data_IF_783307195832
#
_entry.id   IF_783307195832
#
_cell.length_a   1.000
_cell.length_b   1.000
_cell.length_c   1.000
_cell.angle_alpha   90.00
_cell.angle_beta   90.00
_cell.angle_gamma   90.00
#
_symmetry.space_group_name_H-M   'P 1'
#
loop_
_entity.id
_entity.type
_entity.pdbx_description
1 polymer ?
#
# COMPACT_ATOMS: atom_id res chain seq x y z
N UNK A 1 1.44 -18.76 -3.56
CA UNK A 1 1.37 -17.51 -3.43
C UNK A 1 0.46 -17.02 -3.09
N UNK A 2 -0.27 -16.30 -1.61
CA UNK A 2 -1.31 -16.04 -1.03
C UNK A 2 -1.25 -14.07 -2.10
N UNK A 3 -2.48 -13.97 -2.67
CA UNK A 3 -2.92 -12.39 -3.31
C UNK A 3 -2.64 -11.83 -2.49
N UNK A 4 -2.04 -10.31 -2.28
CA UNK A 4 -2.87 -9.18 -1.64
C UNK A 4 -3.92 -8.74 -1.53
N UNK A 5 -4.58 -8.38 -0.03
CA UNK A 5 -5.67 -7.78 -0.68
C UNK A 5 -5.82 -6.09 -0.58
N UNK A 6 -4.82 -5.41 -0.84
CA UNK A 6 -4.51 -4.31 -1.34
C UNK A 6 -5.54 -3.53 -2.55
N UNK A 7 -5.47 -4.82 -3.70
CA UNK A 7 -6.50 -4.35 -4.80
C UNK A 7 -7.89 -3.78 -4.70
N UNK A 8 -8.28 -4.62 -3.63
CA UNK A 8 -9.80 -4.89 -3.24
C UNK A 8 -9.87 -3.68 -2.44
N UNK A 9 -8.99 -3.15 -1.43
CA UNK A 9 -8.94 -2.08 -0.92
C UNK A 9 -8.81 -1.10 -1.47
N UNK A 10 -8.05 -0.91 -2.79
CA UNK A 10 -7.91 0.52 -3.43
C UNK A 10 -9.50 0.65 -4.12
N UNK A 11 -9.68 -0.52 -4.75
CA UNK A 11 -11.13 -0.52 -5.86
C UNK A 11 -12.52 0.09 -4.69
N UNK A 12 -12.48 -0.34 -3.27
CA UNK A 12 -13.10 0.00 -2.57
C UNK A 12 -13.40 1.44 -2.39
N UNK A 13 -12.19 2.33 -2.17
CA UNK A 13 -11.50 3.86 -2.02
C UNK A 13 -11.94 4.42 -3.28
N UNK A 14 -11.65 4.09 -4.27
CA UNK A 14 -12.33 4.66 -5.76
C UNK A 14 -13.63 4.83 -5.82
N UNK A 15 -14.37 4.02 -5.37
CA UNK A 15 -15.99 3.73 -5.26
C UNK A 15 -16.33 4.84 -3.95
N UNK A 16 -15.80 4.83 -2.92
CA UNK A 16 -15.50 6.06 -2.07
C UNK A 16 -15.37 7.01 -2.17
N UNK A 17 -14.48 7.26 -3.27
CA UNK A 17 -14.01 9.19 -4.05
C UNK A 17 -15.45 9.30 -4.79
N UNK A 18 -15.80 8.40 -5.68
CA UNK A 18 -16.81 8.83 -6.94
C UNK A 18 -17.84 9.17 -6.35
N UNK A 19 -18.42 8.30 -5.70
CA UNK A 19 -20.05 8.84 -4.82
C UNK A 19 -19.57 10.05 -3.61
N UNK A 20 -18.49 10.40 -3.67
CA UNK A 20 -17.69 11.67 -2.08
C UNK A 20 -18.29 12.81 -3.23
N UNK A 21 -17.77 12.61 -4.53
CA UNK A 21 -16.94 13.66 -5.71
C UNK A 21 -18.89 13.88 -6.50
N UNK A 22 -19.47 12.85 -6.57
CA UNK A 22 -20.89 13.03 -7.47
C UNK A 22 -21.53 13.75 -6.02
N UNK A 23 -21.64 13.02 -4.84
CA UNK A 23 -22.67 13.74 -3.81
C UNK A 23 -22.31 14.96 -3.09
N UNK A 24 -20.98 15.02 -3.50
CA UNK A 24 -21.06 16.66 -3.13
C UNK A 24 -21.51 17.69 -4.40
N UNK A 25 -20.95 17.48 -5.47
CA UNK A 25 -21.81 18.48 -6.40
C UNK A 25 -23.51 18.52 -6.33
N UNK A 26 -23.90 17.55 -6.29
CA UNK A 26 -25.33 17.27 -6.32
C UNK A 26 -25.75 17.90 -5.02
N UNK A 27 -25.14 17.68 -3.78
CA UNK A 27 -25.68 18.50 -2.82
C UNK A 27 -25.42 19.98 -2.55
N UNK A 28 -24.27 20.68 -3.59
CA UNK A 28 -23.84 21.66 -3.50
C UNK A 28 -25.49 22.19 -4.34
N UNK A 29 -25.21 21.95 -5.69
CA UNK A 29 -26.18 22.22 -6.88
C UNK A 29 -27.53 22.19 -6.86
N UNK A 30 -28.16 21.18 -6.51
CA UNK A 30 -29.37 20.98 -6.16
C UNK A 30 -29.60 21.05 -4.28
N UNK A 31 -29.19 20.81 -3.57
CA UNK A 31 -29.54 21.64 -1.95
C UNK A 31 -29.53 22.12 -1.26
N UNK A 32 -27.86 22.59 -1.27
CA UNK A 32 -27.92 24.06 -0.50
C UNK A 32 -27.87 25.53 -1.18
N UNK A 33 -27.26 25.51 -2.52
CA UNK A 33 -27.52 26.82 -2.93
C UNK A 33 -27.69 26.28 -4.69
N UNK A 34 -29.19 26.45 -4.99
CA UNK A 34 -29.14 26.08 -6.41
C UNK A 34 -29.36 26.91 -6.95
N UNK A 35 -28.37 27.04 -8.18
CA UNK A 35 -28.37 28.32 -8.83
C UNK A 35 -28.06 27.98 -10.72
N UNK A 36 -28.58 28.92 -11.56
CA UNK A 36 -28.52 28.32 -13.22
C UNK A 36 -27.40 28.85 -13.41
N UNK A 37 -26.27 28.04 -14.40
CA UNK A 37 -25.04 28.87 -14.19
C UNK A 37 -24.90 28.60 -16.01
N UNK A 38 -25.40 29.37 -16.81
CA UNK A 38 -25.03 29.66 -18.17
C UNK A 38 -26.07 28.59 -18.55
N UNK A 39 -27.62 28.41 -18.14
CA UNK A 39 -28.72 28.10 -18.46
C UNK A 39 -28.59 26.58 -18.38
N UNK A 40 -27.56 26.07 -17.45
CA UNK A 40 -27.74 24.47 -17.44
C UNK A 40 -28.41 23.59 -16.40
N UNK A 41 -29.03 22.77 -16.08
CA UNK A 41 -29.82 22.15 -15.28
C UNK A 41 -28.78 22.22 -14.07
N UNK A 42 -29.74 21.94 -13.12
CA UNK A 42 -28.74 22.31 -11.29
C UNK A 42 -27.57 20.97 -11.77
N UNK A 43 -28.91 19.82 -11.88
CA UNK A 43 -27.57 18.37 -12.30
C UNK A 43 -27.17 18.30 -13.86
N UNK A 44 -26.20 18.82 -13.58
CA UNK A 44 -25.17 18.53 -14.91
C UNK A 44 -23.86 17.07 -14.73
N UNK A 45 -24.64 16.06 -14.80
CA UNK A 45 -23.75 15.40 -15.30
C UNK A 45 -22.72 15.11 -16.35
N UNK A 46 -22.39 15.77 -17.39
CA UNK A 46 -21.20 15.76 -18.39
C UNK A 46 -20.25 16.78 -17.46
N UNK A 47 -20.63 17.51 -16.21
CA UNK A 47 -19.71 18.75 -16.44
C UNK A 47 -19.35 18.22 -14.84
N UNK A 48 -19.76 17.17 -14.53
CA UNK A 48 -19.30 16.42 -13.02
C UNK A 48 -18.50 15.77 -13.17
N UNK A 49 -18.49 14.89 -14.24
CA UNK A 49 -17.31 14.16 -14.23
C UNK A 49 -15.74 14.12 -14.22
N UNK A 50 -15.58 15.35 -14.68
CA UNK A 50 -14.20 15.48 -14.69
C UNK A 50 -14.19 15.74 -12.95
N UNK A 51 -14.37 16.46 -11.88
CA UNK A 51 -13.91 16.12 -10.98
C UNK A 51 -14.34 15.14 -9.95
N UNK A 52 -15.50 14.35 -10.16
CA UNK A 52 -15.73 13.35 -9.50
C UNK A 52 -14.82 12.26 -9.85
N UNK A 53 -14.23 11.93 -11.09
CA UNK A 53 -12.66 11.36 -11.58
C UNK A 53 -11.42 11.70 -10.86
N UNK A 54 -11.15 13.04 -10.53
CA UNK A 54 -10.40 13.65 -9.52
C UNK A 54 -10.78 12.84 -8.15
N UNK A 55 -11.70 13.05 -7.79
CA UNK A 55 -11.81 12.53 -5.97
C UNK A 55 -12.09 10.90 -6.49
N UNK A 56 -12.01 10.12 -7.82
CA UNK A 56 -11.62 9.25 -7.16
C UNK A 56 -10.54 8.38 -7.44
N UNK A 57 -9.64 9.20 -8.37
CA UNK A 57 -8.35 8.74 -8.24
C UNK A 57 -7.66 9.15 -6.93
N UNK A 58 -8.50 10.14 -6.40
CA UNK A 58 -7.34 10.93 -5.13
C UNK A 58 -7.64 9.93 -4.38
N UNK A 59 -8.57 9.31 -4.00
CA UNK A 59 -9.28 8.16 -2.79
C UNK A 59 -8.78 6.77 -3.05
N UNK A 60 -8.49 6.38 -4.48
CA UNK A 60 -7.52 5.24 -5.10
C UNK A 60 -6.40 4.86 -4.29
N UNK A 61 -5.57 6.16 -4.76
CA UNK A 61 -4.04 6.65 -4.47
C UNK A 61 -3.99 6.84 -2.87
N UNK A 62 -4.77 7.40 -2.27
CA UNK A 62 -4.26 7.09 -0.82
C UNK A 62 -4.67 6.07 -0.42
N UNK A 63 -5.78 5.47 -0.61
CA UNK A 63 -6.06 3.76 0.09
C UNK A 63 -4.86 3.24 -1.00
N UNK A 64 -4.10 3.01 -2.01
CA UNK A 64 -2.89 2.51 -2.37
C UNK A 64 -1.80 2.62 -1.75
N UNK A 65 -1.57 3.78 -1.00
CA UNK A 65 -0.13 4.57 -0.40
C UNK A 65 -0.46 4.22 1.09
N UNK A 66 -1.56 4.41 1.83
CA UNK A 66 -2.30 3.83 3.20
C UNK A 66 -1.88 2.30 3.00
N UNK A 67 -2.69 1.54 2.60
CA UNK A 67 -3.08 -0.08 2.26
C UNK A 67 -1.54 -0.64 2.08
N UNK A 68 -0.90 0.11 1.22
CA UNK A 68 0.60 -0.58 0.95
C UNK A 68 1.43 -0.54 2.17
N UNK A 69 1.48 0.70 2.72
CA UNK A 69 2.18 0.93 3.94
C UNK A 69 1.96 0.15 5.13
N UNK A 70 0.65 0.30 5.18
CA UNK A 70 -0.12 -0.90 6.40
C UNK A 70 0.06 -1.80 6.52
N UNK A 71 -0.40 -2.80 5.02
CA UNK A 71 -0.38 -4.02 5.13
C UNK A 71 1.65 -5.02 4.72
N UNK A 72 2.38 -3.95 4.94
CA UNK A 72 3.70 -4.11 4.71
C UNK A 72 4.42 -3.84 6.33
N UNK A 73 3.62 -3.06 6.92
CA UNK A 73 3.92 -3.26 8.92
C UNK A 73 5.02 -1.87 8.56
N UNK A 74 4.47 -0.87 7.52
CA UNK A 74 5.71 0.44 7.38
C UNK A 74 4.19 1.52 7.96
N UNK A 75 5.19 2.70 8.81
CA UNK A 75 6.81 3.01 8.73
C UNK A 75 7.12 2.05 10.00
N UNK A 76 8.69 1.24 9.54
CA UNK A 76 9.31 0.19 10.59
C UNK A 76 10.94 1.08 10.34
N UNK A 77 11.29 2.24 11.15
CA UNK A 77 12.36 2.90 10.93
C UNK A 77 13.44 1.83 11.39
N UNK A 78 13.59 0.85 12.54
CA UNK A 78 14.09 -0.01 12.55
C UNK A 78 13.70 -0.99 12.77
N UNK A 79 14.30 -2.53 12.09
CA UNK A 79 14.30 -3.65 11.81
C UNK A 79 15.47 -4.56 12.14
N UNK A 80 15.79 -5.81 13.02
CA UNK A 80 16.83 -6.25 13.41
C UNK A 80 18.10 -6.29 12.48
N UNK A 81 17.27 -6.97 10.97
CA UNK A 81 18.51 -7.03 10.46
C UNK A 81 19.49 -5.85 9.84
N UNK A 82 19.29 -4.80 10.19
CA UNK A 82 19.85 -3.66 9.84
C UNK A 82 21.09 -3.60 10.91
N UNK A 83 21.23 -4.63 11.78
CA UNK A 83 22.53 -4.96 13.08
C UNK A 83 23.48 -5.33 11.72
N UNK A 84 22.93 -6.46 10.67
CA UNK A 84 24.19 -6.64 10.00
C UNK A 84 24.95 -6.12 9.21
N UNK A 85 26.14 -5.86 9.12
CA UNK A 85 27.18 -4.51 8.43
C UNK A 85 26.82 -4.62 6.82
N UNK A 86 26.72 -6.26 6.22
CA UNK A 86 27.01 -6.52 5.19
C UNK A 86 25.49 -5.95 4.42
N UNK A 87 24.07 -5.52 5.41
CA UNK A 87 23.01 -5.51 5.05
C UNK A 87 22.99 -4.03 4.16
N UNK A 88 23.76 -3.22 4.61
CA UNK A 88 24.04 -1.88 3.44
C UNK A 88 24.19 -1.86 1.97
N UNK A 89 24.59 -2.82 1.52
CA UNK A 89 24.40 -3.93 0.01
C UNK A 89 23.01 -4.34 -0.46
N UNK A 90 22.50 -4.52 0.71
CA UNK A 90 21.02 -4.89 -0.20
C UNK A 90 19.86 -4.49 -0.99
N UNK A 91 20.04 -2.79 -1.12
CA UNK A 91 19.51 -2.29 -1.98
C UNK A 91 20.57 -1.84 -2.90
N UNK A 92 21.82 -2.35 -3.23
CA UNK A 92 22.98 -1.85 -4.87
C UNK A 92 23.23 -3.19 -5.14
N UNK A 93 24.04 -4.42 -4.60
CA UNK A 93 23.99 -5.32 -5.31
C UNK A 93 24.21 -6.77 -5.03
N UNK A 94 24.20 -7.13 -3.85
CA UNK A 94 23.19 -8.06 -2.88
C UNK A 94 22.02 -8.98 -2.88
N UNK A 95 21.80 -9.68 -2.86
CA UNK A 95 20.55 -10.53 -2.52
C UNK A 95 20.53 -10.90 -0.81
N UNK A 96 19.53 -10.97 -0.50
CA UNK A 96 19.48 -11.54 1.30
C UNK A 96 18.25 -12.59 1.14
N UNK A 97 18.73 -13.47 1.58
CA UNK A 97 17.19 -14.53 2.63
C UNK A 97 17.82 -14.28 4.05
N UNK A 98 16.46 -14.18 4.67
CA UNK A 98 16.20 -14.13 5.55
C UNK A 98 15.16 -14.83 6.49
N UNK A 99 15.65 -15.86 7.64
CA UNK A 99 14.62 -17.06 8.23
C UNK A 99 14.60 -16.32 9.32
N UNK A 100 12.99 -16.34 10.13
CA UNK A 100 12.89 -15.60 11.22
C UNK A 100 12.77 -16.51 12.08
N UNK A 101 13.09 -16.19 13.57
CA UNK A 101 12.72 -17.22 14.42
C UNK A 101 11.44 -17.75 14.84
N UNK A 102 10.49 -16.98 14.26
CA UNK A 102 9.24 -16.80 14.95
C UNK A 102 8.35 -18.56 14.54
N UNK A 103 9.01 -18.98 13.23
CA UNK A 103 8.25 -20.38 13.15
C UNK A 103 8.49 -21.09 13.72
N UNK A 104 7.41 -22.32 14.03
CA UNK A 104 7.21 -23.24 14.96
C UNK A 104 8.47 -24.35 14.48
N UNK A 105 8.73 -24.28 13.02
CA UNK A 105 9.91 -25.74 12.57
C UNK A 105 11.78 -24.57 12.24
N UNK A 106 11.47 -23.69 13.22
CA UNK A 106 12.62 -23.19 13.35
C UNK A 106 13.76 -24.04 14.67
N UNK A 107 15.00 -23.93 13.90
CA UNK A 107 15.82 -24.72 14.52
C UNK A 107 17.11 -24.14 14.25
N UNK A 108 18.10 -23.73 15.12
CA UNK A 108 19.11 -22.45 14.50
C UNK A 108 20.16 -23.64 14.07
N UNK A 109 20.71 -24.79 14.96
CA UNK A 109 21.55 -25.76 13.97
C UNK A 109 21.17 -26.09 12.53
N UNK A 110 20.32 -26.98 12.44
CA UNK A 110 19.30 -27.23 11.15
C UNK A 110 19.17 -26.09 10.35
N UNK A 111 18.97 -25.23 10.60
CA UNK A 111 18.51 -24.09 9.69
C UNK A 111 19.89 -23.41 9.29
N UNK A 112 21.01 -23.35 9.91
CA UNK A 112 22.45 -22.92 9.64
C UNK A 112 23.15 -23.65 8.82
N UNK A 113 23.02 -25.16 9.01
CA UNK A 113 23.63 -25.95 8.06
C UNK A 113 22.82 -26.18 6.48
N UNK A 114 21.51 -26.13 6.76
CA UNK A 114 20.51 -25.88 5.34
C UNK A 114 21.29 -24.27 5.13
N UNK A 115 21.23 -23.14 4.89
CA UNK A 115 21.76 -22.21 4.70
C UNK A 115 22.76 -22.23 4.13
N UNK A 116 24.18 -22.66 4.72
CA UNK A 116 25.44 -23.08 4.59
C UNK A 116 25.41 -23.84 3.17
N UNK A 117 24.49 -24.76 3.39
CA UNK A 117 24.04 -25.51 1.87
C UNK A 117 23.83 -24.74 0.54
N UNK A 118 23.55 -24.05 1.26
CA UNK A 118 22.25 -22.68 -0.23
C UNK A 118 23.68 -21.99 -1.09
N UNK A 119 24.92 -22.36 -0.89
CA UNK A 119 26.29 -21.59 -1.72
C UNK A 119 26.07 -20.23 -1.65
N UNK A 120 25.90 -20.10 0.08
CA UNK A 120 25.66 -18.65 0.03
C UNK A 120 27.14 -18.42 0.53
N UNK A 121 27.20 -17.00 0.10
CA UNK A 121 28.79 -16.05 0.10
C UNK A 121 28.96 -16.07 1.37
N UNK A 122 27.96 -15.57 2.63
CA UNK A 122 28.36 -15.94 4.05
C UNK A 122 26.96 -15.81 4.61
N UNK A 123 26.66 -16.47 5.91
CA UNK A 123 25.75 -16.59 6.81
C UNK A 123 25.83 -16.29 8.03
N UNK A 124 25.23 -14.82 8.49
CA UNK A 124 25.13 -14.11 9.59
C UNK A 124 24.07 -14.48 10.58
N UNK A 125 24.23 -14.54 11.66
CA UNK A 125 23.21 -14.09 12.93
C UNK A 125 22.76 -12.82 13.02
N UNK A 126 21.45 -12.69 13.22
CA UNK A 126 20.89 -11.16 13.36
C UNK A 126 20.42 -10.93 14.31
N UNK A 127 21.27 -10.43 15.62
CA UNK A 127 20.92 -10.16 16.58
C UNK A 127 19.57 -9.09 16.70
N UNK A 128 18.54 -8.94 17.75
CA UNK A 128 17.82 -8.22 17.89
C UNK A 128 18.25 -7.02 17.98
#
# INVERSE_FOLDING_TARGET
IKRSILPILVFGGAIAGLLTGLGLQIFVHYIDYPIIVGGRPFISIPSFIPAAYELTILFAAFTAVGGMLLLNGLPQPYHPVFNVPRFALATREKFFLLIETKDPKFNYDETREFMQGLDAQEVFDVDE
#
